data_IF_701882379456
#
_entry.id   IF_701882379456
#
_cell.length_a   1.000
_cell.length_b   1.000
_cell.length_c   1.000
_cell.angle_alpha   90.00
_cell.angle_beta   90.00
_cell.angle_gamma   90.00
#
_symmetry.space_group_name_H-M   'P 1'
#
loop_
_entity.id
_entity.type
_entity.pdbx_description
1 polymer ?
#
# COMPACT_ATOMS: atom_id res chain seq x y z
N UNK A 1 -0.48 4.97 -46.31
CA UNK A 1 -0.66 3.93 -44.99
C UNK A 1 0.44 4.61 -44.15
N UNK A 2 1.68 5.09 -43.87
CA UNK A 2 2.70 5.29 -43.12
C UNK A 2 2.14 6.94 -42.26
N UNK A 3 1.37 8.02 -43.57
CA UNK A 3 1.07 9.00 -42.65
C UNK A 3 -0.43 9.00 -42.27
N UNK A 4 -1.19 8.34 -42.44
CA UNK A 4 -2.61 7.77 -41.86
C UNK A 4 -2.13 7.49 -40.38
N UNK A 5 -1.39 6.62 -40.43
CA UNK A 5 -1.44 5.44 -39.17
C UNK A 5 -0.08 7.04 -38.06
N UNK A 6 0.71 7.90 -38.65
CA UNK A 6 1.18 8.71 -38.00
C UNK A 6 -0.04 9.60 -37.41
N UNK A 7 -0.56 10.56 -37.96
CA UNK A 7 -1.92 11.27 -37.91
C UNK A 7 -2.54 10.74 -36.70
N UNK A 8 -2.96 9.22 -36.76
CA UNK A 8 -3.89 9.00 -35.91
C UNK A 8 -3.36 8.47 -34.28
N UNK A 9 -2.32 8.23 -34.57
CA UNK A 9 -1.19 8.46 -33.27
C UNK A 9 -1.01 9.40 -32.90
N UNK A 10 -0.58 10.44 -33.79
CA UNK A 10 -0.31 11.76 -33.14
C UNK A 10 -1.51 12.22 -32.17
N UNK A 11 -2.79 12.48 -32.61
CA UNK A 11 -4.15 12.81 -32.27
C UNK A 11 -4.30 11.89 -31.00
N UNK A 12 -4.09 10.63 -31.18
CA UNK A 12 -3.95 9.74 -29.61
C UNK A 12 -2.87 9.99 -28.28
N UNK A 13 -1.72 10.29 -28.92
CA UNK A 13 -0.29 10.73 -28.15
C UNK A 13 -1.03 12.18 -27.65
N UNK A 14 -1.36 13.12 -28.01
CA UNK A 14 -2.14 14.43 -27.61
C UNK A 14 -3.37 14.26 -26.72
N UNK A 15 -4.28 13.55 -26.77
CA UNK A 15 -5.28 13.57 -26.16
C UNK A 15 -4.82 12.62 -24.99
N UNK A 16 -4.18 11.53 -24.79
CA UNK A 16 -3.64 11.04 -23.75
C UNK A 16 -3.14 11.95 -22.90
N UNK A 17 -2.06 13.21 -23.27
CA UNK A 17 -1.26 13.87 -22.27
C UNK A 17 -2.13 14.76 -21.89
N UNK A 18 -2.95 15.12 -22.40
CA UNK A 18 -4.05 16.10 -21.87
C UNK A 18 -4.92 15.37 -20.74
N UNK A 19 -5.44 13.97 -20.80
CA UNK A 19 -5.84 12.85 -20.28
C UNK A 19 -5.65 13.11 -18.99
N UNK A 20 -4.21 12.66 -19.09
CA UNK A 20 -3.45 12.16 -18.05
C UNK A 20 -2.62 13.37 -16.97
N UNK A 21 -2.77 14.81 -17.91
CA UNK A 21 -2.59 15.43 -17.08
C UNK A 21 -3.49 16.54 -16.25
N UNK A 22 -5.22 16.10 -16.86
CA UNK A 22 -6.05 16.46 -16.00
C UNK A 22 -6.52 15.47 -14.88
N UNK A 23 -6.04 13.93 -15.09
CA UNK A 23 -6.45 12.83 -13.89
C UNK A 23 -5.01 13.49 -12.98
N UNK A 24 -3.94 13.67 -12.97
CA UNK A 24 -3.14 14.00 -12.08
C UNK A 24 -3.69 15.09 -11.21
N UNK A 25 -3.68 16.18 -12.00
CA UNK A 25 -3.84 17.47 -11.46
C UNK A 25 -5.54 17.40 -10.35
N UNK A 26 -6.54 16.31 -10.60
CA UNK A 26 -7.75 16.09 -10.61
C UNK A 26 -7.25 15.40 -8.93
N UNK A 27 -6.35 13.99 -9.02
CA UNK A 27 -5.61 13.47 -7.71
C UNK A 27 -4.87 14.13 -6.96
N UNK A 28 -3.93 14.86 -7.43
CA UNK A 28 -3.56 15.85 -6.69
C UNK A 28 -4.44 16.99 -5.83
N UNK A 29 -5.09 17.04 -6.84
CA UNK A 29 -6.18 18.18 -5.49
C UNK A 29 -6.85 17.25 -4.35
N UNK A 30 -7.80 16.10 -4.68
CA UNK A 30 -8.22 15.66 -3.50
C UNK A 30 -6.86 14.94 -2.93
N UNK A 31 -5.58 14.23 -3.31
CA UNK A 31 -4.84 14.62 -1.98
C UNK A 31 -4.49 15.81 -1.13
N UNK A 32 -4.40 17.10 -1.96
CA UNK A 32 -4.20 18.07 -1.04
C UNK A 32 -5.28 18.39 0.03
N UNK A 33 -6.79 18.14 -0.70
CA UNK A 33 -7.73 18.46 0.19
C UNK A 33 -7.56 17.07 1.60
N UNK A 34 -7.89 16.35 1.27
CA UNK A 34 -7.20 14.81 2.28
C UNK A 34 -5.90 14.88 3.59
N UNK A 35 -5.03 15.64 2.84
CA UNK A 35 -4.05 16.19 3.92
C UNK A 35 -4.16 17.73 4.48
N UNK A 36 -4.99 18.33 4.14
CA UNK A 36 -4.73 19.60 4.26
C UNK A 36 -4.94 20.22 6.04
N UNK A 37 -5.58 19.47 6.87
CA UNK A 37 -5.57 19.02 8.17
C UNK A 37 -4.33 18.75 8.85
N UNK A 38 -3.72 17.75 8.11
CA UNK A 38 -2.52 17.65 8.28
C UNK A 38 -1.07 18.71 8.06
N UNK A 39 -1.01 19.69 7.54
CA UNK A 39 -0.49 20.09 6.50
C UNK A 39 -0.48 21.50 7.49
N UNK A 40 -1.77 21.66 8.03
CA UNK A 40 -2.10 23.14 8.78
C UNK A 40 -1.37 22.83 9.89
N UNK A 41 -1.80 21.68 10.89
CA UNK A 41 -1.62 21.27 12.34
C UNK A 41 0.22 21.55 12.33
N UNK A 42 0.68 21.15 11.82
CA UNK A 42 2.06 20.12 12.04
C UNK A 42 2.95 21.34 11.38
N UNK A 43 2.22 22.78 10.74
CA UNK A 43 3.17 24.18 10.18
C UNK A 43 4.13 23.52 9.36
N UNK A 44 3.71 22.46 8.55
CA UNK A 44 4.69 21.81 7.31
C UNK A 44 4.92 23.17 6.55
N UNK A 45 6.54 23.52 5.90
CA UNK A 45 6.70 24.33 4.96
C UNK A 45 6.12 23.61 3.39
N UNK A 46 5.46 24.67 3.32
CA UNK A 46 4.99 24.68 1.39
C UNK A 46 5.96 23.64 0.44
N UNK A 47 7.15 24.45 0.67
CA UNK A 47 8.28 23.52 -0.11
C UNK A 47 8.78 21.60 0.03
N UNK A 48 8.25 21.64 1.30
CA UNK A 48 7.87 20.11 2.02
C UNK A 48 6.70 19.72 1.06
N UNK A 49 5.71 19.99 1.31
CA UNK A 49 4.55 19.63 0.73
C UNK A 49 4.55 19.55 -0.37
N UNK A 50 5.24 20.43 -1.11
CA UNK A 50 5.28 20.30 -2.43
C UNK A 50 5.75 19.23 -3.19
N UNK A 51 7.13 19.09 -2.30
CA UNK A 51 7.89 17.74 -2.67
C UNK A 51 7.39 16.40 -2.45
N UNK A 52 6.54 16.41 -1.40
CA UNK A 52 5.73 15.04 -0.98
C UNK A 52 4.73 15.29 -2.47
N UNK A 53 4.18 15.96 -2.70
CA UNK A 53 3.06 15.39 -3.98
C UNK A 53 3.86 15.30 -5.31
N UNK A 54 4.86 16.10 -5.33
CA UNK A 54 5.86 15.69 -6.94
C UNK A 54 6.23 14.04 -6.38
N UNK A 55 6.43 13.53 -5.39
CA UNK A 55 7.11 11.80 -5.34
C UNK A 55 5.93 11.53 -5.48
N UNK A 56 4.61 11.81 -4.93
CA UNK A 56 3.24 10.73 -5.62
C UNK A 56 2.90 10.49 -7.09
N UNK A 57 3.12 11.25 -7.92
CA UNK A 57 3.40 11.87 -9.32
C UNK A 57 3.42 10.03 -10.20
N UNK A 58 4.55 9.74 -10.48
CA UNK A 58 5.19 8.66 -10.90
C UNK A 58 4.20 7.39 -10.24
N UNK A 59 3.29 7.30 -8.94
CA UNK A 59 2.18 5.95 -8.51
C UNK A 59 1.01 6.49 -8.84
N UNK A 60 0.81 8.09 -9.09
CA UNK A 60 -0.44 8.67 -9.78
C UNK A 60 -0.48 8.10 -11.27
N UNK A 61 0.53 8.64 -12.44
CA UNK A 61 0.45 7.90 -13.35
C UNK A 61 0.05 6.32 -13.80
N UNK A 62 0.90 5.50 -12.30
CA UNK A 62 0.62 3.93 -12.83
C UNK A 62 -1.12 4.16 -12.46
N UNK A 63 -1.79 4.62 -11.65
CA UNK A 63 -2.72 4.36 -11.42
C UNK A 63 -3.85 5.02 -12.54
N UNK A 64 -3.87 6.02 -12.91
CA UNK A 64 -4.99 6.46 -14.29
C UNK A 64 -4.88 6.17 -15.53
N UNK A 65 -3.33 5.58 -15.47
CA UNK A 65 -2.83 5.35 -17.39
C UNK A 65 -4.05 4.69 -17.65
N UNK A 66 -4.63 3.40 -16.91
CA UNK A 66 -5.53 2.52 -18.05
C UNK A 66 -6.54 3.39 -18.33
N UNK A 67 -7.28 4.39 -17.43
CA UNK A 67 -8.56 5.00 -17.91
C UNK A 67 -7.99 6.00 -18.73
N UNK A 68 -6.70 6.78 -18.72
CA UNK A 68 -6.49 8.10 -19.67
C UNK A 68 -6.07 7.24 -21.33
N UNK A 69 -5.83 6.10 -21.30
CA UNK A 69 -5.70 5.84 -22.19
C UNK A 69 -7.14 5.02 -23.58
N UNK A 70 -7.80 4.71 -22.52
CA UNK A 70 -9.32 4.34 -22.49
C UNK A 70 -9.92 5.44 -23.27
N UNK A 71 -10.01 6.71 -22.08
CA UNK A 71 -10.94 7.60 -22.48
C UNK A 71 -10.08 8.54 -23.87
N UNK A 72 -8.61 8.18 -23.73
CA UNK A 72 -7.86 9.00 -25.20
C UNK A 72 -7.95 8.58 -26.76
N UNK A 73 -8.37 6.90 -26.42
CA UNK A 73 -9.05 6.03 -27.66
C UNK A 73 -10.57 6.23 -28.12
N UNK A 74 -11.31 6.52 -27.15
CA UNK A 74 -12.65 7.05 -27.10
C UNK A 74 -12.65 8.24 -27.83
N UNK A 75 -12.03 9.19 -27.20
CA UNK A 75 -11.88 10.82 -27.84
C UNK A 75 -11.00 10.73 -29.44
N UNK A 76 -10.16 9.82 -29.82
CA UNK A 76 -9.60 9.85 -30.25
C UNK A 76 -10.81 9.16 -31.73
N UNK A 77 -11.33 8.33 -31.22
CA UNK A 77 -12.25 7.23 -32.34
C UNK A 77 -13.08 8.23 -32.51
N UNK A 78 -13.91 8.82 -31.69
CA UNK A 78 -15.23 9.61 -31.66
C UNK A 78 -15.19 10.69 -32.15
N UNK A 79 -13.97 11.71 -32.18
CA UNK A 79 -13.39 12.76 -33.08
C UNK A 79 -12.95 12.08 -34.81
N UNK A 80 -12.62 11.49 -35.17
CA UNK A 80 -12.43 10.85 -36.02
C UNK A 80 -14.05 10.31 -36.94
N UNK A 81 -14.53 10.02 -36.19
CA UNK A 81 -15.89 9.50 -36.56
C UNK A 81 -16.67 11.08 -37.01
N UNK A 82 -16.78 12.05 -35.86
CA UNK A 82 -17.74 13.16 -35.71
C UNK A 82 -17.20 13.73 -37.01
N UNK A 83 -16.20 13.70 -37.38
CA UNK A 83 -15.55 14.60 -38.94
C UNK A 83 -15.77 13.69 -40.10
N UNK A 84 -15.95 12.61 -40.36
CA UNK A 84 -16.80 11.58 -41.05
C UNK A 84 -15.58 11.19 -41.71
N UNK A 85 -14.34 11.30 -40.80
CA UNK A 85 -12.98 10.85 -41.58
C UNK A 85 -12.48 9.14 -41.26
N UNK A 86 -13.50 8.85 -40.74
CA UNK A 86 -13.72 7.18 -40.97
C UNK A 86 -14.74 6.68 -41.79
N UNK A 87 -15.61 7.42 -42.43
CA UNK A 87 -16.15 6.95 -43.31
C UNK A 87 -15.33 7.36 -44.59
N UNK A 88 -15.06 8.36 -45.17
CA UNK A 88 -13.51 8.76 -45.57
C UNK A 88 -12.65 7.79 -46.07
N UNK A 89 -11.77 7.29 -45.10
CA UNK A 89 -10.90 6.27 -44.98
C UNK A 89 -11.56 4.77 -45.62
N UNK A 90 -13.23 4.46 -45.37
CA UNK A 90 -13.53 3.42 -46.16
C UNK A 90 -13.91 3.48 -47.47
N UNK A 91 -14.48 5.00 -47.68
CA UNK A 91 -14.75 5.76 -48.85
C UNK A 91 -13.23 5.40 -49.81
N UNK A 92 -11.77 5.54 -49.02
CA UNK A 92 -11.09 5.08 -50.24
C UNK A 92 -10.36 3.74 -49.87
N UNK A 93 -11.49 2.61 -49.66
CA UNK A 93 -11.23 1.61 -49.95
C UNK A 93 -9.80 0.96 -48.47
N UNK A 94 -9.68 1.79 -47.59
CA UNK A 94 -8.78 1.22 -46.84
C UNK A 94 -9.15 0.43 -45.59
N UNK A 95 -8.28 -0.94 -45.36
CA UNK A 95 -9.17 -1.49 -44.16
C UNK A 95 -9.01 -0.83 -42.97
N UNK A 96 -10.36 -0.76 -42.07
CA UNK A 96 -10.17 -0.21 -40.61
C UNK A 96 -9.13 -0.77 -39.82
N UNK A 97 -8.60 -1.91 -39.74
CA UNK A 97 -7.54 -2.40 -39.11
C UNK A 97 -6.38 -1.64 -38.95
N UNK A 98 -6.26 -0.75 -40.47
CA UNK A 98 -5.21 0.35 -40.78
C UNK A 98 -5.49 1.42 -39.62
N UNK A 99 -6.35 1.55 -38.82
CA UNK A 99 -6.30 3.03 -37.70
C UNK A 99 -6.36 1.91 -36.52
N UNK A 100 -6.82 0.39 -36.32
CA UNK A 100 -6.67 0.05 -35.11
C UNK A 100 -5.32 -0.58 -34.65
N UNK A 101 -4.80 -1.07 -35.46
CA UNK A 101 -3.13 -1.60 -35.16
C UNK A 101 -2.24 -0.60 -35.01
N UNK A 102 -2.47 0.59 -35.52
CA UNK A 102 -1.17 1.46 -35.12
C UNK A 102 -1.47 2.11 -33.36
N UNK A 103 -3.14 2.18 -33.52
CA UNK A 103 -3.30 2.08 -31.62
C UNK A 103 -3.38 1.51 -31.08
N UNK A 104 -3.28 -0.20 -31.21
CA UNK A 104 -3.17 -1.24 -30.54
C UNK A 104 -1.46 -1.15 -30.26
N UNK A 105 -0.80 -1.18 -31.03
CA UNK A 105 0.57 -0.96 -30.65
C UNK A 105 1.45 0.00 -30.08
N UNK A 106 0.80 1.36 -29.95
CA UNK A 106 1.19 2.34 -29.73
C UNK A 106 0.57 1.91 -27.75
N UNK A 107 -0.69 1.95 -27.80
CA UNK A 107 -1.11 1.54 -26.40
C UNK A 107 -0.26 0.17 -25.69
N UNK A 108 0.20 -1.11 -26.13
CA UNK A 108 0.59 -1.69 -25.89
C UNK A 108 2.20 -1.38 -25.36
N UNK A 109 2.90 -0.14 -26.35
CA UNK A 109 3.72 0.06 -25.78
C UNK A 109 4.03 1.07 -24.85
N UNK A 110 3.28 1.69 -24.31
CA UNK A 110 2.51 2.61 -23.13
C UNK A 110 2.27 1.73 -21.78
N UNK A 111 1.45 0.89 -21.82
CA UNK A 111 1.34 -0.42 -21.08
C UNK A 111 2.35 -0.73 -20.36
N UNK A 112 3.42 -1.41 -21.65
CA UNK A 112 5.23 -1.76 -21.39
C UNK A 112 6.17 -0.49 -20.21
N UNK A 113 5.59 0.62 -20.78
CA UNK A 113 6.19 1.83 -20.07
C UNK A 113 5.58 2.19 -19.07
N UNK A 114 3.99 1.90 -18.56
CA UNK A 114 3.80 1.98 -17.47
C UNK A 114 3.60 0.81 -16.09
N UNK A 115 4.58 -0.14 -16.91
CA UNK A 115 4.63 -1.49 -16.07
C UNK A 115 5.99 -1.34 -15.77
N UNK A 116 6.88 -0.87 -16.32
CA UNK A 116 7.98 -0.25 -15.82
C UNK A 116 8.24 0.64 -14.94
N UNK A 117 7.06 1.89 -15.11
CA UNK A 117 7.45 2.63 -14.22
C UNK A 117 6.82 2.23 -12.70
N UNK A 118 5.79 1.69 -12.94
CA UNK A 118 5.24 0.83 -11.76
C UNK A 118 6.29 -0.04 -10.79
N UNK A 119 7.35 -0.62 -11.69
CA UNK A 119 8.12 -1.43 -11.13
C UNK A 119 9.65 -1.19 -10.94
N UNK A 120 10.12 0.06 -11.21
CA UNK A 120 11.23 0.50 -10.82
C UNK A 120 10.95 2.16 -10.18
N UNK A 121 9.93 2.91 -10.76
CA UNK A 121 9.79 4.41 -10.32
C UNK A 121 9.06 4.34 -9.01
N UNK A 122 8.12 3.56 -9.37
CA UNK A 122 7.22 4.41 -8.14
C UNK A 122 7.16 3.97 -6.69
N UNK A 123 7.69 2.91 -6.50
CA UNK A 123 8.07 2.12 -5.72
C UNK A 123 9.18 2.74 -4.27
N UNK A 124 10.45 3.77 -5.41
CA UNK A 124 11.13 4.59 -4.97
C UNK A 124 11.00 5.86 -4.65
N UNK A 125 10.29 6.24 -5.34
CA UNK A 125 9.14 7.79 -5.25
C UNK A 125 8.03 7.75 -3.77
N UNK A 126 7.35 6.57 -3.62
CA UNK A 126 6.93 6.40 -2.83
C UNK A 126 7.52 6.46 -1.46
N UNK A 127 8.67 5.53 -1.72
CA UNK A 127 9.25 5.47 -0.15
C UNK A 127 9.82 6.50 0.34
N UNK A 128 9.92 7.87 -0.45
CA UNK A 128 10.62 9.04 -0.33
C UNK A 128 9.65 10.02 0.05
N UNK A 129 8.25 9.59 -0.69
CA UNK A 129 7.20 10.80 -0.02
C UNK A 129 6.79 9.90 1.70
N UNK A 130 6.91 8.19 1.61
CA UNK A 130 6.32 8.06 2.89
C UNK A 130 7.34 8.73 4.05
N UNK A 131 8.59 8.67 3.67
CA UNK A 131 10.02 9.13 4.96
C UNK A 131 9.16 11.08 5.20
N UNK A 132 8.91 11.44 3.78
CA UNK A 132 8.00 12.91 4.20
C UNK A 132 6.90 12.82 5.39
N UNK A 133 6.34 11.88 4.63
CA UNK A 133 4.97 11.96 5.55
C UNK A 133 4.97 11.30 7.07
N UNK A 134 6.37 10.27 7.28
CA UNK A 134 6.58 9.93 8.76
C UNK A 134 7.25 11.49 9.33
N UNK A 135 7.89 12.06 8.81
CA UNK A 135 8.74 13.05 9.47
C UNK A 135 7.91 14.13 10.15
N UNK A 136 6.75 14.73 8.96
CA UNK A 136 6.19 15.94 9.17
C UNK A 136 4.62 15.88 9.24
N UNK A 137 4.19 14.69 8.80
CA UNK A 137 2.28 13.73 9.57
C UNK A 137 2.35 13.27 10.05
N UNK A 138 3.75 12.51 10.66
CA UNK A 138 3.46 11.66 11.89
C UNK A 138 2.89 11.97 13.20
N UNK A 139 2.57 13.38 13.53
CA UNK A 139 1.78 13.50 14.64
C UNK A 139 0.37 13.02 15.08
N UNK A 140 -0.17 12.15 14.19
CA UNK A 140 -1.35 11.44 13.98
C UNK A 140 -1.28 9.71 15.10
N UNK A 141 -1.78 9.54 15.73
CA UNK A 141 -2.41 8.04 16.29
C UNK A 141 -2.71 7.46 14.75
N UNK A 142 -1.74 6.32 14.98
CA UNK A 142 -1.87 5.52 13.58
C UNK A 142 -2.98 3.92 14.12
N UNK A 143 -3.91 4.51 13.43
CA UNK A 143 -5.15 3.30 13.77
C UNK A 143 -5.00 2.33 12.74
N UNK A 144 -5.01 0.94 13.27
CA UNK A 144 -4.68 0.18 12.17
C UNK A 144 -6.01 -0.48 11.53
N UNK A 145 -7.13 0.87 11.33
CA UNK A 145 -8.65 0.11 10.96
C UNK A 145 -9.33 -0.57 12.13
N UNK A 146 -10.17 -1.36 12.17
CA UNK A 146 -11.71 -2.39 13.03
C UNK A 146 -10.59 -3.37 13.01
N UNK A 147 -9.74 -3.55 12.46
CA UNK A 147 -8.81 -5.05 12.24
C UNK A 147 -8.02 -5.24 13.70
N UNK A 148 -7.11 -3.65 13.30
CA UNK A 148 -5.77 -3.99 13.68
C UNK A 148 -4.96 -4.24 13.45
N UNK A 149 -3.58 -4.52 13.64
CA UNK A 149 -1.85 -5.45 12.87
C UNK A 149 -2.36 -6.17 13.91
N UNK A 150 -2.05 -7.65 13.26
CA UNK A 150 -1.79 -9.01 13.51
C UNK A 150 -0.16 -9.38 13.27
N UNK A 151 0.21 -9.57 14.70
CA UNK A 151 2.09 -9.86 14.43
C UNK A 151 1.70 -11.14 15.35
N UNK A 152 3.16 -11.90 14.97
CA UNK A 152 3.30 -13.23 14.80
C UNK A 152 4.69 -13.39 15.90
N UNK A 153 4.68 -13.42 17.29
CA UNK A 153 5.81 -13.50 18.15
C UNK A 153 6.28 -14.91 18.76
N UNK A 154 6.98 -14.92 19.63
CA UNK A 154 8.03 -16.60 19.65
C UNK A 154 6.54 -17.70 20.61
N UNK A 155 5.69 -16.28 21.76
CA UNK A 155 4.74 -17.17 22.43
C UNK A 155 3.81 -17.09 21.98
N UNK A 156 3.31 -16.69 20.80
CA UNK A 156 1.99 -16.62 20.36
C UNK A 156 1.53 -15.35 19.10
N UNK A 157 0.28 -14.43 19.26
CA UNK A 157 0.45 -14.04 18.61
C UNK A 157 -0.13 -12.59 18.94
N UNK A 158 0.06 -11.60 18.45
CA UNK A 158 -0.66 -9.90 18.99
C UNK A 158 -1.27 -9.33 18.22
N UNK A 159 -2.27 -8.83 18.65
CA UNK A 159 -3.20 -8.00 17.82
C UNK A 159 -3.16 -5.96 18.52
N UNK A 160 -2.79 -5.21 17.57
CA UNK A 160 -2.37 -3.88 18.31
C UNK A 160 -3.42 -3.20 17.33
N UNK A 161 -4.38 -2.67 17.61
CA UNK A 161 -5.37 -1.39 17.32
C UNK A 161 -4.55 -0.13 16.80
N UNK A 162 -4.27 0.36 17.79
CA UNK A 162 -3.53 1.42 17.46
C UNK A 162 -2.26 1.88 18.24
N UNK A 163 -1.15 2.65 17.44
CA UNK A 163 0.11 2.78 17.77
C UNK A 163 0.45 4.23 17.79
N UNK A 164 0.93 5.00 18.98
CA UNK A 164 1.56 6.42 19.10
C UNK A 164 2.74 6.43 19.17
N UNK A 165 3.35 6.22 18.33
CA UNK A 165 5.11 5.75 17.83
C UNK A 165 5.53 7.21 18.52
N UNK A 166 5.06 8.18 18.49
CA UNK A 166 5.89 9.52 19.27
C UNK A 166 5.87 9.26 20.15
N UNK A 167 4.59 9.30 21.17
CA UNK A 167 4.39 8.98 22.99
C UNK A 167 5.18 7.55 23.09
N UNK A 168 5.33 6.48 22.37
CA UNK A 168 5.55 5.72 22.49
C UNK A 168 4.76 4.21 23.32
N UNK A 169 3.59 4.86 22.87
CA UNK A 169 2.16 4.22 23.46
C UNK A 169 1.35 3.28 22.61
N UNK A 170 0.64 1.97 23.00
CA UNK A 170 0.05 1.13 21.94
C UNK A 170 -1.16 1.22 22.71
N UNK A 171 -2.63 1.16 21.98
CA UNK A 171 -3.44 1.07 22.56
C UNK A 171 -4.42 -0.21 21.85
N UNK A 172 -5.06 -1.02 22.78
CA UNK A 172 -5.75 -2.03 22.42
C UNK A 172 -5.12 -3.11 21.85
N UNK A 173 -4.06 -3.54 22.56
CA UNK A 173 -3.17 -4.31 22.48
C UNK A 173 -4.18 -5.74 23.08
N UNK A 174 -4.01 -7.08 22.58
CA UNK A 174 -4.48 -8.10 23.04
C UNK A 174 -3.57 -9.39 22.21
N UNK A 175 -3.16 -10.09 23.02
CA UNK A 175 -1.96 -11.48 22.88
C UNK A 175 -2.17 -12.34 23.47
N UNK A 176 -2.07 -13.14 22.24
CA UNK A 176 -2.77 -14.60 22.24
C UNK A 176 -1.36 -15.72 22.59
N UNK A 177 -1.46 -16.25 23.72
CA UNK A 177 0.13 -17.22 24.06
C UNK A 177 -0.56 -18.59 23.35
N UNK A 178 -0.18 -19.02 22.87
CA UNK A 178 -0.22 -20.72 21.76
C UNK A 178 0.84 -21.58 22.83
N UNK A 179 0.48 -22.43 23.11
CA UNK A 179 0.71 -23.57 24.01
C UNK A 179 1.13 -24.87 22.86
N UNK A 180 1.92 -25.66 22.96
CA UNK A 180 2.20 -27.24 22.18
C UNK A 180 1.04 -28.06 22.30
N UNK A 181 0.23 -28.17 21.25
CA UNK A 181 0.16 -28.55 19.65
C UNK A 181 -0.37 -27.52 19.32
N UNK A 182 -0.54 -26.39 19.50
CA UNK A 182 -1.07 -25.23 19.08
C UNK A 182 -2.73 -25.29 19.72
N UNK A 183 -2.81 -25.20 20.98
CA UNK A 183 -3.68 -24.68 21.47
C UNK A 183 -3.45 -23.30 22.70
N UNK A 184 -4.76 -22.43 22.34
CA UNK A 184 -4.77 -21.17 23.51
C UNK A 184 -4.22 -21.93 24.71
N UNK A 185 -3.21 -21.24 25.27
CA UNK A 185 -2.72 -21.19 26.37
C UNK A 185 -3.61 -19.72 27.51
N UNK A 186 -3.66 -18.94 27.05
CA UNK A 186 -3.95 -17.61 27.95
C UNK A 186 -4.11 -16.56 26.54
N UNK A 187 -4.69 -15.57 26.78
CA UNK A 187 -5.37 -14.15 26.42
C UNK A 187 -4.97 -12.98 27.05
N UNK A 188 -4.22 -12.29 26.62
CA UNK A 188 -4.13 -11.07 27.36
C UNK A 188 -5.07 -9.59 26.71
N UNK A 189 -5.29 -8.77 27.55
CA UNK A 189 -6.18 -7.62 26.82
C UNK A 189 -5.37 -6.28 27.91
N UNK A 190 -4.66 -5.60 27.22
CA UNK A 190 -4.61 -4.01 27.37
C UNK A 190 -4.95 -3.27 26.87
N UNK A 191 -5.80 -1.89 27.64
CA UNK A 191 -6.25 -0.79 26.77
C UNK A 191 -5.19 -0.07 26.48
N UNK A 192 -4.23 0.16 27.16
CA UNK A 192 -2.55 0.85 26.47
C UNK A 192 -1.37 0.23 27.17
N UNK A 193 -0.48 0.07 26.45
CA UNK A 193 0.76 -0.35 26.41
C UNK A 193 2.22 0.92 26.37
N UNK A 194 2.56 1.17 27.52
CA UNK A 194 4.05 1.80 27.14
C UNK A 194 5.17 1.66 27.12
N UNK A 195 6.35 1.98 26.00
CA UNK A 195 7.74 1.83 26.19
C UNK A 195 8.48 2.25 27.20
N UNK A 196 8.70 1.27 27.84
CA UNK A 196 9.65 1.58 29.58
C UNK A 196 10.76 0.63 29.61
N UNK A 197 12.17 1.42 29.90
CA UNK A 197 12.96 0.22 30.10
C UNK A 197 13.42 -1.11 29.44
N UNK A 198 13.30 -0.28 27.91
CA UNK A 198 13.60 -1.24 27.02
C UNK A 198 12.69 -2.66 26.25
N UNK A 199 11.45 -2.05 27.01
CA UNK A 199 10.52 -3.31 26.62
C UNK A 199 8.83 -2.64 26.63
N UNK A 200 7.66 -3.21 26.06
CA UNK A 200 6.57 -2.95 26.09
C UNK A 200 5.31 -2.99 27.68
N UNK A 201 5.57 -2.36 28.38
CA UNK A 201 4.91 -2.63 29.30
C UNK A 201 2.91 -1.96 29.49
N UNK A 202 2.28 -2.87 29.71
CA UNK A 202 1.08 -2.54 29.90
C UNK A 202 0.68 -2.30 31.67
N UNK A 203 0.35 -0.85 31.95
CA UNK A 203 -0.37 -0.77 33.20
C UNK A 203 -1.45 -0.72 34.05
N UNK A 204 -2.27 -2.04 33.10
CA UNK A 204 -3.43 -2.09 33.33
C UNK A 204 -4.15 -3.45 32.25
N UNK A 205 -3.53 -4.69 32.69
CA UNK A 205 -4.23 -5.61 31.60
C UNK A 205 -5.07 -6.75 32.14
N UNK A 206 -5.93 -7.21 31.31
CA UNK A 206 -6.88 -8.56 32.21
C UNK A 206 -5.96 -9.24 31.59
N UNK A 207 -5.78 -10.67 32.56
CA UNK A 207 -5.19 -12.10 31.74
C UNK A 207 -6.04 -12.96 31.84
N UNK A 208 -6.46 -13.71 30.81
CA UNK A 208 -6.94 -15.20 31.04
C UNK A 208 -6.60 -16.03 30.65
N UNK A 209 -6.03 -16.89 31.56
CA UNK A 209 -5.38 -18.33 31.89
C UNK A 209 -6.12 -19.35 31.14
N UNK A 210 -6.37 -20.75 30.32
CA UNK A 210 -7.50 -21.28 29.84
C UNK A 210 -6.32 -22.77 30.27
N UNK A 211 -6.96 -23.47 31.66
CA UNK A 211 -6.37 -24.51 32.07
C UNK A 211 -6.78 -25.63 31.49
N UNK A 212 -6.33 -26.86 31.13
CA UNK A 212 -6.80 -28.07 30.70
C UNK A 212 -7.58 -29.03 31.19
N UNK A 213 -8.24 -28.23 32.22
CA UNK A 213 -9.39 -28.82 33.23
C UNK A 213 -10.74 -27.88 31.86
N UNK A 214 -10.48 -27.28 31.51
CA UNK A 214 -11.06 -26.14 31.03
C UNK A 214 -11.96 -25.03 31.43
N UNK A 215 -10.95 -24.67 32.88
CA UNK A 215 -11.27 -23.99 34.31
C UNK A 215 -10.53 -22.72 33.01
N UNK A 216 -11.74 -21.43 33.47
CA UNK A 216 -11.16 -19.93 32.88
C UNK A 216 -10.77 -19.26 34.24
N UNK A 217 -9.62 -18.68 34.39
CA UNK A 217 -8.99 -18.18 35.42
C UNK A 217 -8.65 -16.30 34.76
N UNK A 218 -9.54 -15.71 35.31
CA UNK A 218 -9.38 -13.86 34.72
C UNK A 218 -8.58 -13.90 35.56
N UNK A 219 -7.97 -12.61 35.63
CA UNK A 219 -6.65 -11.98 36.79
C UNK A 219 -7.06 -10.46 35.48
N UNK A 220 -6.92 -9.46 36.87
CA UNK A 220 -6.19 -8.16 36.08
C UNK A 220 -4.84 -7.82 36.78
N UNK A 221 -4.02 -7.97 36.21
CA UNK A 221 -2.51 -7.43 36.50
C UNK A 221 -2.48 -5.61 35.91
N UNK A 222 -0.80 -5.41 37.19
CA UNK A 222 -0.38 -3.81 36.47
C UNK A 222 0.84 -4.34 36.62
N UNK A 223 1.02 -3.79 35.56
CA UNK A 223 2.72 -3.38 34.88
C UNK A 223 3.46 -4.68 34.03
N UNK A 224 2.29 -5.16 33.73
CA UNK A 224 2.67 -6.35 32.82
C UNK A 224 3.50 -6.34 31.33
N UNK A 225 4.91 -6.59 31.16
CA UNK A 225 5.00 -6.99 30.05
C UNK A 225 5.02 -7.41 29.14
N UNK A 226 4.82 -6.74 28.04
CA UNK A 226 4.51 -7.35 26.66
C UNK A 226 5.57 -7.66 25.55
N UNK A 227 5.64 -9.27 26.02
CA UNK A 227 7.14 -9.69 25.22
C UNK A 227 6.89 -10.31 23.69
N UNK A 228 8.22 -9.93 23.17
CA UNK A 228 7.80 -10.54 21.77
C UNK A 228 7.09 -9.25 20.19
N UNK A 229 7.63 -7.85 20.99
CA UNK A 229 7.32 -6.44 20.35
C UNK A 229 8.80 -6.23 19.81
N UNK A 230 8.64 -5.86 18.79
CA UNK A 230 9.77 -4.66 18.33
C UNK A 230 9.88 -3.50 18.89
N UNK A 231 10.80 -2.83 18.98
CA UNK A 231 11.04 -1.48 19.44
C UNK A 231 10.33 -0.54 18.42
N UNK A 232 9.71 0.47 19.20
CA UNK A 232 9.24 1.59 18.68
C UNK A 232 9.62 2.05 17.24
N UNK A 233 10.49 1.78 17.21
CA UNK A 233 11.80 2.29 16.35
C UNK A 233 11.88 1.41 14.72
N UNK A 234 11.34 0.48 15.19
CA UNK A 234 11.70 -0.86 14.16
C UNK A 234 10.00 -1.41 13.68
N UNK A 235 9.08 -1.22 14.63
CA UNK A 235 7.39 -1.09 13.95
C UNK A 235 7.03 0.05 12.84
N UNK A 236 8.02 1.14 12.73
CA UNK A 236 7.22 1.88 11.95
C UNK A 236 7.90 1.51 10.42
N UNK A 237 8.73 0.55 10.79
CA UNK A 237 9.11 0.35 9.33
C UNK A 237 8.30 -1.39 8.68
N UNK A 238 7.51 -2.26 9.15
CA UNK A 238 6.82 -3.41 9.19
C UNK A 238 5.64 -3.23 7.91
N UNK A 239 4.64 -2.65 8.35
CA UNK A 239 4.26 -1.93 7.56
C UNK A 239 4.09 -1.03 5.92
N UNK A 240 5.06 -0.36 6.17
CA UNK A 240 5.36 0.61 4.89
C UNK A 240 5.85 -0.71 4.14
N UNK A 241 6.78 -1.45 4.13
CA UNK A 241 7.73 -2.28 3.77
C UNK A 241 6.56 -3.43 2.63
N UNK A 242 5.50 -4.04 3.61
CA UNK A 242 4.36 -4.94 2.39
C UNK A 242 3.60 -3.54 1.71
N UNK A 243 3.39 -2.14 2.08
CA UNK A 243 2.73 -1.51 1.12
C UNK A 243 3.51 -1.08 0.11
N UNK A 244 4.51 -0.80 -0.13
CA UNK A 244 5.54 -0.19 -1.18
C UNK A 244 6.56 -1.09 -1.95
N UNK A 245 6.41 -2.71 -2.00
CA UNK A 245 6.88 -3.61 -2.96
C UNK A 245 6.37 -3.38 -4.14
N UNK A 246 7.76 -3.49 -4.79
CA UNK A 246 7.31 -3.92 -6.26
C UNK A 246 7.49 -6.12 -6.50
N UNK A 247 6.89 -5.92 -7.61
CA UNK A 247 6.69 -7.73 -7.91
C UNK A 247 7.17 -8.73 -7.58
N UNK A 248 8.80 -8.02 -8.04
CA UNK A 248 10.03 -8.94 -7.57
C UNK A 248 10.19 -8.83 -6.15
N UNK A 249 10.06 -7.75 -4.82
CA UNK A 249 10.49 -8.09 -4.03
C UNK A 249 9.27 -8.77 -3.50
N UNK A 250 7.85 -8.57 -3.65
CA UNK A 250 7.11 -9.44 -3.36
C UNK A 250 7.49 -10.32 -3.84
N UNK A 251 7.52 -11.19 -4.64
CA UNK A 251 7.83 -12.63 -5.03
C UNK A 251 9.21 -13.05 -4.30
N UNK A 252 10.35 -12.23 -4.14
CA UNK A 252 10.91 -12.46 -2.87
C UNK A 252 10.49 -13.05 -1.50
N UNK A 253 9.48 -11.87 -0.88
CA UNK A 253 9.00 -12.09 0.33
C UNK A 253 7.96 -13.19 0.39
N UNK A 254 7.49 -13.34 -0.17
CA UNK A 254 6.37 -14.71 -0.08
C UNK A 254 7.37 -16.01 -0.65
N UNK A 255 8.54 -16.14 -1.32
CA UNK A 255 9.30 -17.00 -1.40
C UNK A 255 10.38 -17.72 0.12
N UNK A 256 10.25 -16.45 0.75
CA UNK A 256 11.38 -16.53 1.84
C UNK A 256 10.14 -16.82 2.92
N UNK A 257 8.78 -16.44 2.84
CA UNK A 257 7.72 -17.20 4.07
C UNK A 257 7.25 -18.48 3.57
N UNK A 258 7.17 -19.01 2.09
CA UNK A 258 6.93 -20.11 2.15
C UNK A 258 8.80 -21.16 2.46
N UNK A 259 9.74 -20.78 2.58
CA UNK A 259 10.80 -21.41 3.48
C UNK A 259 10.64 -21.77 4.54
N UNK A 260 10.42 -20.83 5.16
CA UNK A 260 10.48 -20.26 6.41
C UNK A 260 8.84 -21.24 7.41
N UNK A 261 7.97 -21.32 6.28
CA UNK A 261 6.28 -22.23 7.02
C UNK A 261 7.28 -24.03 6.65
N UNK A 262 7.94 -24.15 5.24
CA UNK A 262 8.59 -25.28 4.57
C UNK A 262 9.39 -26.38 6.14
N UNK A 263 10.19 -25.18 6.18
CA UNK A 263 11.48 -25.34 7.45
C UNK A 263 10.40 -25.84 8.68
N UNK A 264 9.37 -25.07 8.98
CA UNK A 264 8.50 -25.46 10.10
C UNK A 264 7.82 -26.56 10.08
N UNK A 265 7.10 -26.93 8.87
CA UNK A 265 6.56 -27.90 8.72
C UNK A 265 7.51 -29.53 8.81
N UNK A 266 8.88 -29.33 8.44
CA UNK A 266 10.34 -30.37 8.10
C UNK A 266 10.52 -30.37 9.74
N UNK A 267 10.27 -29.40 10.52
CA UNK A 267 10.61 -29.86 11.85
C UNK A 267 9.72 -31.02 12.83
N UNK A 268 8.11 -30.79 11.68
CA UNK A 268 7.11 -31.18 12.59
C UNK A 268 6.72 -33.12 12.06
N UNK A 269 7.42 -32.96 11.15
CA UNK A 269 7.68 -34.48 10.47
C UNK A 269 8.85 -35.32 11.12
N UNK A 270 10.33 -34.97 11.27
CA UNK A 270 10.70 -35.78 12.09
C UNK A 270 10.93 -35.44 13.67
N UNK A 271 9.25 -35.27 13.97
CA UNK A 271 9.26 -35.45 15.43
C UNK A 271 8.29 -36.75 15.96
N UNK A 272 8.45 -37.59 14.81
CA UNK A 272 6.80 -38.72 14.60
C UNK A 272 7.62 -39.92 14.48
#
# INVERSE_FOLDING_TARGET
MKTLSKYIVSEFLKLLVIAVAAFIMLFIMIDIFENMNNIMKNNVPLWTAAAFFIYRIPFIIGQVAPIAVLLSVLLTLGGLARHGEITAIKAGGIRLLGVFVPLFITGAIISAGVFMLNEYVAPITLRKADAFRRTWFSAQKRSFGAEGIWLRTDSGVVNIRQADFRKKELHGVTVFTIAKPFVIAGRMFAREAVWKNGGWVADDAVVWVFGKDGRVVKTREKGVAVNGLYPPEEFSGVEDIQRNMNLSELRRYVKNLEAEVYEAFKYKTDLY
#
